data_IF_967098627329
#
_entry.id   IF_967098627329
#
_cell.length_a   1.000
_cell.length_b   1.000
_cell.length_c   1.000
_cell.angle_alpha   90.00
_cell.angle_beta   90.00
_cell.angle_gamma   90.00
#
_symmetry.space_group_name_H-M   'P 1'
#
loop_
_entity.id
_entity.type
_entity.pdbx_description
1 polymer ?
#
# COMPACT_ATOMS: atom_id res chain seq x y z
N UNK A 1 16.99 6.56 -0.16
CA UNK A 1 16.72 8.09 0.64
C UNK A 1 15.13 7.41 0.84
N UNK A 2 14.10 7.44 0.47
CA UNK A 2 13.19 6.84 1.27
C UNK A 2 12.66 5.82 1.79
N UNK A 3 12.87 5.64 3.54
CA UNK A 3 12.74 4.40 4.25
C UNK A 3 11.05 4.02 3.78
N UNK A 4 9.98 4.59 4.31
CA UNK A 4 8.72 3.97 3.71
C UNK A 4 8.02 4.84 4.10
N UNK A 5 6.95 5.23 3.23
CA UNK A 5 5.19 5.61 3.54
C UNK A 5 4.48 5.44 4.23
N UNK A 6 3.35 5.88 4.56
CA UNK A 6 2.36 5.50 5.76
C UNK A 6 0.77 6.14 4.97
N UNK A 7 0.21 5.19 4.40
CA UNK A 7 -1.65 6.17 4.24
C UNK A 7 -2.62 5.52 5.64
N UNK A 8 -2.97 6.35 5.91
CA UNK A 8 -4.41 6.13 7.02
C UNK A 8 -5.19 5.17 6.32
N UNK A 9 -5.41 4.29 7.06
CA UNK A 9 -7.16 3.84 7.36
C UNK A 9 -7.69 3.81 7.94
N UNK A 10 -8.87 3.78 8.05
CA UNK A 10 -10.23 3.53 9.05
C UNK A 10 -10.74 1.70 9.42
N UNK A 11 -10.29 1.16 8.22
CA UNK A 11 -10.17 -0.29 8.10
C UNK A 11 -8.92 -0.81 7.79
N UNK A 12 -7.81 -1.52 8.65
CA UNK A 12 -6.37 -2.22 8.57
C UNK A 12 -7.06 -3.32 7.99
N UNK A 13 -7.78 -4.34 8.62
CA UNK A 13 -7.64 -5.58 7.78
C UNK A 13 -8.36 -5.54 6.29
N UNK A 14 -9.05 -4.73 5.89
CA UNK A 14 -9.51 -4.28 4.72
C UNK A 14 -8.40 -3.57 3.76
N UNK A 15 -7.89 -2.76 3.98
CA UNK A 15 -6.63 -2.21 3.44
C UNK A 15 -5.54 -3.36 3.42
N UNK A 16 -5.20 -3.91 4.25
CA UNK A 16 -4.31 -4.95 4.31
C UNK A 16 -4.33 -5.95 3.52
N UNK A 17 -5.85 -6.57 3.08
CA UNK A 17 -6.52 -7.27 2.08
C UNK A 17 -5.92 -7.27 0.81
N UNK A 18 -6.01 -5.80 0.90
CA UNK A 18 -6.09 -5.18 -0.97
C UNK A 18 -4.43 -4.97 -1.11
N UNK A 19 -3.74 -4.31 0.25
CA UNK A 19 -1.80 -4.16 -0.71
C UNK A 19 -1.72 -5.54 -0.26
N UNK A 20 -2.08 -7.12 0.19
CA UNK A 20 -1.07 -8.11 0.02
C UNK A 20 -1.30 -8.46 -1.24
N UNK A 21 -2.57 -8.68 -2.27
CA UNK A 21 -2.59 -8.89 -3.45
C UNK A 21 -2.02 -7.70 -4.39
N UNK A 22 -2.21 -6.73 -4.44
CA UNK A 22 -2.05 -5.97 -5.18
C UNK A 22 -0.13 -5.46 -5.22
N UNK A 23 0.05 -5.31 -3.86
CA UNK A 23 1.90 -5.73 -3.97
C UNK A 23 2.44 -6.82 -3.88
N UNK A 24 1.52 -7.84 -4.37
CA UNK A 24 1.76 -8.98 -4.07
C UNK A 24 2.48 -9.76 -5.70
N UNK A 25 2.15 -8.72 -6.75
CA UNK A 25 2.42 -8.71 -8.49
C UNK A 25 3.78 -8.16 -8.42
N UNK A 26 4.38 -7.05 -7.47
CA UNK A 26 5.63 -7.18 -7.43
C UNK A 26 6.38 -7.65 -6.56
N UNK A 27 6.47 -8.73 -6.23
CA UNK A 27 6.69 -9.28 -4.92
C UNK A 27 7.19 -8.71 -3.47
N UNK A 28 6.29 -8.13 -3.23
CA UNK A 28 6.07 -7.56 -2.00
C UNK A 28 5.82 -8.38 -0.97
N UNK A 29 5.95 -8.48 0.20
CA UNK A 29 4.94 -8.76 1.42
C UNK A 29 5.36 -8.40 2.63
N UNK A 30 4.22 -8.81 3.25
CA UNK A 30 4.80 -8.11 4.84
C UNK A 30 5.79 -8.64 6.02
N UNK A 31 6.31 -7.38 5.95
CA UNK A 31 7.68 -7.70 6.98
C UNK A 31 7.50 -6.99 8.45
N UNK A 32 6.39 -6.16 8.61
CA UNK A 32 5.97 -5.59 10.07
C UNK A 32 4.73 -5.70 9.78
N UNK A 33 4.03 -6.16 11.47
CA UNK A 33 2.49 -6.07 10.93
C UNK A 33 1.88 -5.94 12.95
N UNK A 34 1.01 -5.42 13.28
CA UNK A 34 0.18 -5.25 14.28
C UNK A 34 -1.64 -5.08 14.10
N UNK A 35 -2.07 -4.73 14.85
CA UNK A 35 -3.60 -4.62 14.54
C UNK A 35 -3.63 -2.79 14.40
N UNK A 36 -2.79 -2.32 14.55
CA UNK A 36 -2.65 -0.88 14.10
C UNK A 36 -1.88 -0.55 12.43
N UNK A 37 -1.63 -1.61 12.24
CA UNK A 37 -0.51 -1.20 11.33
C UNK A 37 0.58 -2.32 10.20
N UNK A 38 0.42 -1.95 8.98
CA UNK A 38 1.24 -3.22 8.45
C UNK A 38 2.13 -2.72 7.17
N UNK A 39 2.79 -3.52 7.39
CA UNK A 39 4.30 -2.92 6.03
C UNK A 39 4.07 -3.86 5.11
N UNK A 40 4.42 -3.70 3.85
CA UNK A 40 5.03 -4.65 2.67
C UNK A 40 6.04 -3.91 2.11
N UNK A 41 6.97 -5.26 1.66
CA UNK A 41 8.56 -3.96 0.91
C UNK A 41 8.89 -5.36 0.10
N UNK A 42 9.35 -5.32 -0.98
CA UNK A 42 10.08 -6.30 -1.97
C UNK A 42 11.62 -7.16 -1.17
N UNK A 43 12.26 -6.35 -0.37
CA UNK A 43 13.29 -6.64 0.49
C UNK A 43 13.69 -6.30 1.29
N UNK A 44 15.26 -6.13 2.17
CA UNK A 44 15.50 -5.52 3.06
C UNK A 44 15.88 -3.58 2.89
N UNK A 45 16.39 -3.67 1.70
CA UNK A 45 17.22 -2.42 1.22
C UNK A 45 16.50 -1.90 0.52
N UNK A 46 14.67 -1.81 0.11
CA UNK A 46 14.30 -1.74 -0.47
C UNK A 46 13.13 -0.63 0.12
N UNK A 47 12.50 0.59 0.13
CA UNK A 47 10.84 1.04 0.12
C UNK A 47 9.92 0.38 0.80
N UNK A 48 9.38 0.69 1.64
CA UNK A 48 8.31 0.08 1.94
C UNK A 48 7.18 0.74 2.17
N UNK A 49 5.64 0.45 1.67
CA UNK A 49 4.73 1.03 2.04
C UNK A 49 3.98 0.32 2.83
N UNK A 50 3.13 1.16 3.83
CA UNK A 50 2.50 0.76 4.89
C UNK A 50 1.02 1.32 4.74
N UNK A 51 0.49 0.83 5.79
CA UNK A 51 -1.28 1.48 6.28
C UNK A 51 -1.18 1.65 7.81
N UNK A 52 -1.75 2.75 8.11
CA UNK A 52 -1.21 2.76 9.95
C UNK A 52 -2.86 3.32 10.22
N UNK A 53 -3.86 3.10 11.33
CA UNK A 53 -4.60 3.61 11.87
C UNK A 53 -3.78 5.12 12.55
N UNK A 54 -4.18 6.32 11.75
CA UNK A 54 -3.60 7.85 12.72
C UNK A 54 -2.99 7.62 13.80
N UNK A 55 -2.10 8.21 14.07
CA UNK A 55 -1.23 8.43 15.38
C UNK A 55 -2.16 9.16 16.31
N UNK A 56 -2.63 10.06 15.75
CA UNK A 56 -3.76 10.86 16.51
C UNK A 56 -5.12 10.62 17.20
N UNK A 57 -5.46 9.16 16.80
CA UNK A 57 -6.80 8.80 17.07
C UNK A 57 -7.86 9.14 16.59
N UNK A 58 -7.48 10.19 15.66
CA UNK A 58 -8.88 10.39 14.54
C UNK A 58 -8.67 9.80 13.75
N UNK A 59 -9.86 9.69 12.61
CA UNK A 59 -10.01 9.10 11.37
C UNK A 59 -9.66 9.46 10.37
N UNK A 60 -8.93 8.40 9.45
CA UNK A 60 -8.08 8.87 8.37
C UNK A 60 -9.05 9.37 7.00
N UNK A 61 -8.50 10.35 6.78
CA UNK A 61 -8.84 11.14 5.56
C UNK A 61 -7.82 10.73 4.08
N UNK A 62 -8.48 11.17 2.80
CA UNK A 62 -8.18 10.83 2.26
C UNK A 62 -6.47 11.47 1.68
N UNK A 63 -6.32 12.37 2.39
CA UNK A 63 -5.23 13.59 2.20
C UNK A 63 -4.79 14.12 0.93
N UNK A 64 -5.83 15.72 1.03
CA UNK A 64 -5.53 15.78 -0.17
C UNK A 64 -4.39 16.17 -0.44
N UNK A 65 -3.85 15.91 -2.14
CA UNK A 65 -2.32 16.05 -2.05
C UNK A 65 -1.71 14.64 -2.51
N UNK A 66 -2.12 13.60 -1.24
CA UNK A 66 -1.35 12.65 -1.29
C UNK A 66 -1.73 11.45 -2.62
N UNK A 67 -0.29 11.04 -3.19
CA UNK A 67 -0.08 10.46 -4.18
C UNK A 67 1.41 9.38 -4.03
N UNK A 68 0.97 8.14 -4.43
CA UNK A 68 2.33 7.60 -3.89
C UNK A 68 2.26 6.85 -5.39
N UNK A 69 3.74 6.87 -6.38
CA UNK A 69 4.03 6.24 -7.65
C UNK A 69 5.05 5.02 -7.54
N UNK A 70 4.41 3.93 -7.89
CA UNK A 70 4.71 2.66 -7.85
C UNK A 70 5.60 2.69 -8.99
N UNK A 71 6.82 2.34 -8.75
CA UNK A 71 7.58 2.29 -10.17
C UNK A 71 7.88 0.53 -10.84
N UNK A 72 7.60 -0.10 -11.69
CA UNK A 72 7.25 -1.04 -12.34
C UNK A 72 8.42 -1.16 -13.41
N UNK A 73 8.72 -2.20 -14.03
CA UNK A 73 9.56 -2.65 -15.33
C UNK A 73 9.37 -2.84 -16.84
N UNK A 74 8.05 -2.98 -16.59
CA UNK A 74 7.75 -2.69 -17.73
C UNK A 74 5.84 -2.31 -18.48
N UNK A 75 5.29 -1.96 -19.18
CA UNK A 75 3.95 -1.45 -19.49
C UNK A 75 2.88 -2.36 -19.29
N UNK A 76 3.45 -3.45 -19.55
CA UNK A 76 2.51 -4.84 -18.89
C UNK A 76 2.23 -4.38 -17.64
N UNK A 77 3.26 -4.29 -16.97
CA UNK A 77 3.00 -4.46 -15.42
C UNK A 77 2.34 -3.33 -15.08
N UNK A 78 2.20 -2.19 -15.69
CA UNK A 78 1.81 -1.14 -15.21
C UNK A 78 -0.01 -1.62 -15.74
N UNK A 79 -0.57 -1.94 -16.66
CA UNK A 79 -1.83 -2.15 -16.53
C UNK A 79 -2.42 -3.62 -15.87
N UNK A 80 -1.20 -4.28 -15.74
CA UNK A 80 -2.11 -5.74 -14.72
C UNK A 80 -1.78 -4.97 -13.09
N UNK A 81 -1.25 -3.69 -12.76
CA UNK A 81 -1.33 -3.82 -11.07
C UNK A 81 -2.64 -2.68 -11.08
N UNK A 82 -2.94 -2.12 -12.52
CA UNK A 82 -4.01 -1.06 -12.83
C UNK A 82 -4.98 -1.97 -12.59
N UNK A 83 -5.48 -2.95 -13.07
CA UNK A 83 -6.21 -3.97 -13.72
C UNK A 83 -6.66 -4.29 -12.63
N UNK A 84 -5.65 -4.93 -11.49
CA UNK A 84 -6.08 -5.54 -10.30
C UNK A 84 -6.34 -4.42 -9.17
N UNK A 85 -6.06 -3.34 -9.05
CA UNK A 85 -6.21 -2.30 -8.33
C UNK A 85 -7.84 -2.25 -8.57
N UNK A 86 -8.32 -2.25 -9.47
CA UNK A 86 -8.95 -1.94 -9.75
C UNK A 86 -10.18 -3.20 -9.66
N UNK A 87 -10.41 -4.78 -9.59
CA UNK A 87 -10.34 -5.73 -9.25
C UNK A 87 -10.98 -5.50 -7.48
N UNK A 88 -10.39 -5.25 -7.09
CA UNK A 88 -9.42 -5.04 -5.57
C UNK A 88 -10.79 -4.01 -5.28
N UNK A 89 -11.39 -3.23 -6.12
CA UNK A 89 -11.82 -2.47 -5.27
C UNK A 89 -11.91 -0.88 -4.99
N UNK A 90 -10.41 -0.18 -6.47
CA UNK A 90 -9.70 1.14 -5.81
C UNK A 90 -10.52 1.64 -6.90
N UNK A 91 -10.76 2.83 -7.08
CA UNK A 91 -11.45 3.77 -8.07
C UNK A 91 -10.56 4.55 -8.79
N UNK A 92 -10.92 4.57 -10.22
CA UNK A 92 -10.41 5.04 -11.17
C UNK A 92 -10.52 6.49 -10.94
#
# INVERSE_FOLDING_TARGET
MIGYVTLGSNDIPRAARFYDELLGLLGASRFMESDKFVAWSTGQASPAISVIAPYDGNPATVGNGTMVAIVVDSPDKVHAIHAKALELGGAN
#
